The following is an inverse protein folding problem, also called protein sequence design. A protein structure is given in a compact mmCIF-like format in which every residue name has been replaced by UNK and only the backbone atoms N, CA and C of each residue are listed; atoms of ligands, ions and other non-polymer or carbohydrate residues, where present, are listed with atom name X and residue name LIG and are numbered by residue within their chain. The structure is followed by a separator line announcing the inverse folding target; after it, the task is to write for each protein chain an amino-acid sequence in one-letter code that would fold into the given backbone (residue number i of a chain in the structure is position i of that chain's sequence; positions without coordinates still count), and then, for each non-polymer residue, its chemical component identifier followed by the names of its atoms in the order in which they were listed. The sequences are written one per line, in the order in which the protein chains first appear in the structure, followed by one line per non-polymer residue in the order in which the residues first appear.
data_IF_713764013574
#
_entry.id   IF_713764013574
#
_cell.length_a   1.000
_cell.length_b   1.000
_cell.length_c   1.000
_cell.angle_alpha   90.00
_cell.angle_beta   90.00
_cell.angle_gamma   90.00
#
_symmetry.space_group_name_H-M   'P 1'
#
loop_
_entity.id
_entity.type
_entity.pdbx_description
1 polymer ?
#
# COMPACT_ATOMS: atom_id res chain seq x y z
N UNK A 1 -84.96 -65.22 -1.93
CA UNK A 1 -84.49 -65.11 -0.61
C UNK A 1 -82.65 -64.83 -0.69
N UNK A 2 -82.43 -66.14 -0.97
CA UNK A 2 -80.37 -65.55 -1.77
C UNK A 2 -80.06 -65.17 -2.61
N UNK A 3 -81.24 -64.70 -3.64
CA UNK A 3 -80.41 -63.87 -4.54
C UNK A 3 -80.80 -62.51 -4.16
N UNK A 4 -81.70 -62.12 -2.78
CA UNK A 4 -82.22 -61.29 -2.61
C UNK A 4 -81.15 -60.50 -1.84
N UNK A 5 -80.43 -61.64 -0.73
CA UNK A 5 -79.39 -60.98 -0.13
C UNK A 5 -77.72 -60.76 -1.00
N UNK A 6 -77.96 -61.48 -2.26
CA UNK A 6 -76.86 -61.39 -3.21
C UNK A 6 -76.91 -59.80 -3.86
N UNK A 7 -77.84 -59.49 -3.99
CA UNK A 7 -78.46 -57.98 -4.56
C UNK A 7 -78.17 -56.95 -3.59
N UNK A 8 -78.57 -57.18 -2.47
CA UNK A 8 -77.85 -56.50 -1.09
C UNK A 8 -76.58 -56.09 -1.03
N UNK A 9 -75.57 -57.02 -1.14
CA UNK A 9 -74.32 -57.06 -1.18
C UNK A 9 -73.75 -56.61 -2.29
N UNK A 10 -74.24 -56.49 -3.49
CA UNK A 10 -74.03 -55.47 -4.80
C UNK A 10 -74.10 -54.46 -4.37
N UNK A 11 -75.15 -53.71 -3.83
CA UNK A 11 -75.59 -52.78 -3.90
C UNK A 11 -74.55 -51.98 -2.83
N UNK A 12 -74.20 -52.55 -1.87
CA UNK A 12 -73.58 -52.43 -0.60
C UNK A 12 -71.75 -51.89 -1.20
N UNK A 13 -71.85 -52.91 -2.25
CA UNK A 13 -70.28 -52.84 -2.47
C UNK A 13 -70.08 -51.26 -3.47
N UNK A 14 -71.62 -51.32 -4.55
CA UNK A 14 -71.44 -50.23 -5.29
C UNK A 14 -71.22 -49.14 -4.73
N UNK A 15 -71.67 -48.77 -3.66
CA UNK A 15 -72.02 -47.60 -2.99
C UNK A 15 -70.62 -47.18 -1.96
N UNK A 16 -70.24 -48.34 -1.65
CA UNK A 16 -68.61 -47.75 -1.49
C UNK A 16 -68.05 -47.96 -2.09
N UNK A 17 -67.88 -48.23 -3.46
CA UNK A 17 -67.15 -47.89 -4.61
C UNK A 17 -67.31 -46.48 -5.12
N UNK A 18 -68.08 -46.16 -5.27
CA UNK A 18 -68.70 -44.96 -5.61
C UNK A 18 -68.62 -43.47 -4.66
N UNK A 19 -68.66 -44.30 -3.21
CA UNK A 19 -67.76 -43.02 -2.51
C UNK A 19 -66.43 -42.92 -2.25
N UNK A 20 -66.00 -44.46 -2.81
CA UNK A 20 -63.95 -44.02 -2.66
C UNK A 20 -63.56 -43.46 -4.11
N UNK A 21 -64.63 -43.59 -5.28
CA UNK A 21 -63.73 -43.17 -6.52
C UNK A 21 -63.85 -41.97 -6.25
N UNK A 22 -65.31 -40.79 -5.51
CA UNK A 22 -65.76 -39.57 -5.44
C UNK A 22 -64.45 -39.28 -4.03
N UNK A 23 -63.89 -39.99 -3.17
CA UNK A 23 -62.95 -39.47 -2.56
C UNK A 23 -61.52 -39.58 -3.46
N UNK A 24 -61.39 -40.24 -4.30
CA UNK A 24 -59.91 -40.22 -4.91
C UNK A 24 -59.76 -39.28 -5.73
N UNK A 25 -61.06 -38.90 -6.14
CA UNK A 25 -61.23 -37.41 -7.26
C UNK A 25 -60.80 -36.64 -6.69
N UNK A 26 -61.27 -36.13 -5.67
CA UNK A 26 -61.28 -34.56 -4.44
C UNK A 26 -59.93 -35.06 -4.26
N UNK A 27 -59.25 -36.13 -3.45
CA UNK A 27 -58.22 -36.14 -3.86
C UNK A 27 -56.91 -35.73 -4.84
N UNK A 28 -57.51 -35.81 -5.76
CA UNK A 28 -56.58 -35.59 -6.80
C UNK A 28 -56.79 -34.45 -7.78
N UNK A 29 -58.00 -33.84 -7.25
CA UNK A 29 -58.03 -32.45 -7.79
C UNK A 29 -57.22 -31.56 -6.76
N UNK A 30 -57.37 -31.57 -5.33
CA UNK A 30 -56.24 -31.56 -4.31
C UNK A 30 -54.96 -31.49 -4.94
N UNK A 31 -54.53 -32.22 -5.23
CA UNK A 31 -52.99 -33.02 -5.73
C UNK A 31 -52.90 -31.97 -6.66
N UNK A 32 -53.81 -31.88 -7.45
CA UNK A 32 -53.60 -31.06 -8.87
C UNK A 32 -53.79 -29.44 -8.81
N UNK A 33 -54.12 -28.76 -7.90
CA UNK A 33 -54.42 -27.55 -6.90
C UNK A 33 -52.59 -26.79 -6.82
N UNK A 34 -52.51 -28.12 -5.41
CA UNK A 34 -51.62 -27.94 -4.75
C UNK A 34 -50.08 -27.92 -5.78
N UNK A 35 -50.27 -28.68 -6.71
CA UNK A 35 -48.68 -28.64 -8.15
C UNK A 35 -48.90 -27.42 -8.93
N UNK A 36 -50.04 -26.93 -9.18
CA UNK A 36 -49.85 -25.60 -9.85
C UNK A 36 -49.33 -24.70 -9.15
N UNK A 37 -50.45 -24.45 -7.74
CA UNK A 37 -50.10 -23.34 -7.13
C UNK A 37 -48.32 -23.31 -6.49
N UNK A 38 -47.79 -24.90 -5.97
CA UNK A 38 -46.21 -24.94 -6.19
C UNK A 38 -45.60 -24.50 -7.58
N UNK A 39 -45.57 -24.44 -8.69
CA UNK A 39 -45.09 -24.60 -9.95
C UNK A 39 -45.12 -22.61 -10.05
N UNK A 40 -46.29 -22.50 -10.09
CA UNK A 40 -47.20 -21.27 -10.35
C UNK A 40 -46.59 -20.12 -9.34
N UNK A 41 -46.23 -20.55 -8.03
CA UNK A 41 -46.61 -19.40 -7.46
C UNK A 41 -45.33 -19.62 -6.72
N UNK A 42 -45.62 -20.67 -5.67
CA UNK A 42 -44.52 -20.56 -4.55
C UNK A 42 -42.83 -20.84 -4.63
N UNK A 43 -42.76 -21.63 -6.03
CA UNK A 43 -41.21 -21.89 -6.35
C UNK A 43 -40.70 -20.93 -6.95
N UNK A 44 -41.48 -20.25 -7.95
CA UNK A 44 -40.95 -18.64 -8.26
C UNK A 44 -40.70 -17.56 -7.32
N UNK A 45 -41.38 -17.58 -6.76
CA UNK A 45 -41.45 -16.75 -4.90
C UNK A 45 -39.97 -16.97 -4.38
N UNK A 46 -40.10 -17.90 -4.10
CA UNK A 46 -38.74 -18.75 -3.29
C UNK A 46 -37.44 -18.07 -4.09
N UNK A 47 -37.50 -19.23 -5.46
CA UNK A 47 -36.19 -18.41 -6.52
C UNK A 47 -35.71 -17.26 -6.50
N UNK A 48 -37.10 -16.00 -6.57
CA UNK A 48 -37.04 -14.69 -6.69
C UNK A 48 -36.37 -14.26 -5.49
N UNK A 49 -36.61 -14.60 -4.34
CA UNK A 49 -36.40 -14.15 -3.32
C UNK A 49 -34.86 -14.61 -2.65
N UNK A 50 -34.43 -15.79 -3.22
CA UNK A 50 -33.01 -16.38 -3.35
C UNK A 50 -31.90 -15.83 -4.19
N UNK A 51 -32.75 -15.45 -5.13
CA UNK A 51 -31.57 -14.37 -6.77
C UNK A 51 -30.83 -13.09 -5.64
N UNK A 52 -32.84 -12.16 -5.24
CA UNK A 52 -32.02 -11.06 -4.64
C UNK A 52 -31.10 -11.36 -3.51
N UNK A 53 -31.33 -12.21 -2.65
CA UNK A 53 -30.46 -12.03 -1.37
C UNK A 53 -29.23 -12.44 -2.13
N UNK A 54 -28.72 -13.14 -3.39
CA UNK A 54 -27.51 -13.27 -3.85
C UNK A 54 -26.68 -12.11 -4.93
N UNK A 55 -27.50 -11.05 -5.36
CA UNK A 55 -27.49 -9.72 -5.82
C UNK A 55 -27.19 -9.34 -4.59
N UNK A 56 -27.36 -9.11 -3.51
CA UNK A 56 -27.22 -8.16 -1.95
C UNK A 56 -25.73 -8.52 -2.15
N UNK A 57 -25.89 -10.21 -2.02
CA UNK A 57 -24.54 -10.27 -1.33
C UNK A 57 -23.29 -9.86 -2.33
N UNK A 58 -23.51 -9.95 -3.92
CA UNK A 58 -22.34 -9.21 -4.75
C UNK A 58 -22.51 -8.11 -4.64
N UNK A 59 -23.40 -7.22 -4.46
CA UNK A 59 -23.35 -5.83 -3.96
C UNK A 59 -22.26 -5.52 -2.82
N UNK A 60 -22.73 -6.01 -1.86
CA UNK A 60 -21.72 -5.93 -0.74
C UNK A 60 -20.73 -6.51 -0.74
N UNK A 61 -19.96 -6.93 -1.22
CA UNK A 61 -18.62 -8.00 -2.18
C UNK A 61 -18.06 -7.02 -3.06
N UNK A 62 -18.82 -6.07 -3.75
CA UNK A 62 -18.37 -5.35 -4.75
C UNK A 62 -17.78 -3.92 -3.81
N UNK A 63 -18.62 -3.48 -2.68
CA UNK A 63 -18.08 -2.66 -1.61
C UNK A 63 -17.29 -3.01 -1.22
N UNK A 64 -17.12 -3.77 -0.55
CA UNK A 64 -15.52 -4.37 0.22
C UNK A 64 -14.98 -4.38 -0.99
N UNK A 65 -14.42 -4.86 -2.11
CA UNK A 65 -13.55 -4.47 -3.25
C UNK A 65 -13.40 -2.90 -3.43
N UNK A 66 -14.05 -2.37 -3.48
CA UNK A 66 -14.16 -1.13 -3.92
C UNK A 66 -13.17 -0.03 -2.64
N UNK A 67 -13.58 -0.45 -1.59
CA UNK A 67 -12.79 0.14 -0.14
C UNK A 67 -11.83 -0.56 -0.01
N UNK A 68 -11.32 -1.75 -0.48
CA UNK A 68 -10.14 -2.21 -0.51
C UNK A 68 -9.16 -1.61 -1.55
N UNK A 69 -9.75 -1.53 -3.10
CA UNK A 69 -8.90 -0.75 -3.71
C UNK A 69 -8.35 0.73 -3.21
N UNK A 70 -9.39 1.33 -2.73
CA UNK A 70 -9.06 2.76 -1.97
C UNK A 70 -8.02 2.69 -0.96
N UNK A 71 -8.17 1.98 -0.11
CA UNK A 71 -7.26 1.75 0.92
C UNK A 71 -5.89 1.63 0.74
N UNK A 72 -5.87 0.68 -0.10
CA UNK A 72 -4.23 -0.12 -0.91
C UNK A 72 -3.80 0.98 -1.95
N UNK A 73 -4.45 1.90 -1.96
CA UNK A 73 -3.58 2.71 -2.68
C UNK A 73 -2.58 3.40 -2.87
N UNK A 74 -1.50 2.82 -3.40
CA UNK A 74 -0.09 3.77 -3.71
C UNK A 74 -0.17 5.24 -4.09
N UNK A 75 -1.06 5.54 -4.63
CA UNK A 75 -1.08 6.72 -5.44
C UNK A 75 -1.99 7.79 -4.61
N UNK A 76 -2.29 7.23 -3.44
CA UNK A 76 -3.29 8.50 -2.88
C UNK A 76 -2.83 10.11 -2.89
N UNK A 77 -3.48 10.86 -2.79
CA UNK A 77 -3.04 12.11 -2.68
C UNK A 77 -2.06 12.72 -1.83
N UNK A 78 -2.28 11.78 -0.51
CA UNK A 78 -0.97 11.69 0.65
C UNK A 78 0.21 11.31 0.31
N UNK A 79 0.06 9.89 -0.29
CA UNK A 79 1.47 9.17 -0.84
C UNK A 79 1.88 10.11 -1.69
N UNK A 80 1.40 10.76 -2.79
CA UNK A 80 2.43 11.39 -3.85
C UNK A 80 2.75 12.73 -3.42
N UNK A 81 2.09 13.45 -2.46
CA UNK A 81 2.78 14.57 -1.84
C UNK A 81 3.96 14.69 -0.49
N UNK A 82 3.67 12.99 0.14
CA UNK A 82 5.15 12.78 0.72
C UNK A 82 6.28 13.06 -0.39
N UNK A 83 6.38 12.03 -1.40
CA UNK A 83 6.67 11.75 -2.77
C UNK A 83 7.54 13.04 -3.13
N UNK A 84 6.56 13.62 -3.39
CA UNK A 84 7.03 15.85 -4.07
C UNK A 84 7.81 16.30 -2.78
N UNK A 85 7.31 15.91 -1.71
CA UNK A 85 8.16 16.95 -0.46
C UNK A 85 9.88 16.29 -0.38
N UNK A 86 9.78 15.03 -0.90
CA UNK A 86 11.10 14.62 -0.75
C UNK A 86 11.49 14.66 -2.49
N UNK A 87 11.35 14.70 -3.44
CA UNK A 87 11.75 15.02 -4.24
C UNK A 87 12.37 16.72 -4.30
N UNK A 88 11.79 17.27 -3.94
CA UNK A 88 11.83 19.22 -3.63
C UNK A 88 13.33 18.91 -2.91
N UNK A 89 13.07 18.24 -1.72
CA UNK A 89 14.38 17.94 -0.81
C UNK A 89 15.48 17.66 -1.45
N UNK A 90 15.47 16.91 -2.12
CA UNK A 90 16.38 16.26 -2.84
C UNK A 90 17.09 17.26 -4.29
N UNK A 91 16.04 18.02 -4.98
CA UNK A 91 16.57 19.05 -5.69
C UNK A 91 17.08 20.40 -5.08
N UNK A 92 16.46 20.44 -3.45
CA UNK A 92 17.33 21.67 -3.12
C UNK A 92 18.74 21.45 -2.82
N UNK A 93 19.44 20.19 -3.00
CA UNK A 93 20.60 20.02 -2.12
C UNK A 93 21.47 20.55 -3.23
N UNK A 94 22.39 21.84 -2.76
CA UNK A 94 23.36 22.64 -3.55
C UNK A 94 24.79 21.83 -3.50
N UNK A 95 25.35 21.52 -4.54
CA UNK A 95 26.74 21.11 -3.85
C UNK A 95 27.53 22.20 -4.06
N UNK A 96 27.42 23.43 -4.46
CA UNK A 96 27.85 24.45 -4.73
C UNK A 96 27.80 25.57 -3.36
N UNK A 97 26.76 25.36 -2.47
CA UNK A 97 26.37 25.74 -0.92
C UNK A 97 26.83 24.85 0.48
N UNK A 98 26.62 24.18 -0.19
CA UNK A 98 26.62 22.89 1.62
C UNK A 98 27.86 22.88 2.73
N UNK A 99 28.89 23.62 2.04
CA UNK A 99 29.75 23.68 3.19
C UNK A 99 29.98 25.30 3.45
N UNK A 100 29.18 26.41 2.90
CA UNK A 100 29.63 27.72 3.72
C UNK A 100 28.93 28.06 4.58
N UNK A 101 27.97 27.51 5.09
CA UNK A 101 27.91 27.45 6.75
C UNK A 101 28.88 26.91 7.65
N UNK A 102 28.75 25.79 7.02
CA UNK A 102 30.47 25.34 7.91
C UNK A 102 31.29 25.64 8.03
N UNK A 103 31.77 26.61 6.79
CA UNK A 103 32.90 27.40 6.90
C UNK A 103 33.07 28.81 7.24
N UNK A 104 31.61 29.16 7.56
CA UNK A 104 31.24 30.81 8.17
C UNK A 104 31.35 30.11 10.17
N UNK A 105 30.80 28.97 10.08
CA UNK A 105 31.02 28.99 11.80
C UNK A 105 32.08 28.45 11.94
N UNK A 106 32.96 27.56 11.29
CA UNK A 106 34.34 27.23 11.92
C UNK A 106 35.64 27.91 10.86
N UNK A 107 35.51 28.53 10.39
CA UNK A 107 36.86 29.38 9.69
C UNK A 107 37.30 30.00 10.78
N UNK A 108 38.93 29.70 11.16
CA UNK A 108 39.98 30.48 11.88
C UNK A 108 40.65 30.87 11.23
N UNK A 109 40.94 32.70 11.88
CA UNK A 109 41.32 33.71 11.20
C UNK A 109 42.72 32.79 10.63
N UNK A 110 43.18 33.24 9.68
CA UNK A 110 44.20 32.19 9.15
C UNK A 110 45.37 33.51 10.01
N UNK A 111 46.16 32.52 10.79
CA UNK A 111 47.74 32.59 11.12
C UNK A 111 48.35 33.69 10.11
N UNK A 112 48.69 34.87 10.04
CA UNK A 112 49.68 34.99 9.13
C UNK A 112 50.54 34.95 9.53
N UNK A 113 51.37 33.65 8.81
CA UNK A 113 52.38 33.00 9.30
C UNK A 113 53.51 34.29 9.34
N UNK A 114 54.21 34.00 10.30
CA UNK A 114 55.37 34.74 10.33
C UNK A 114 56.62 35.08 9.28
N UNK A 115 56.44 36.06 9.19
CA UNK A 115 57.75 35.95 7.68
C UNK A 115 59.26 35.33 8.24
N UNK A 116 59.48 34.54 7.59
CA UNK A 116 61.29 33.88 7.89
C UNK A 116 62.31 35.06 8.32
N UNK A 117 62.25 35.51 9.07
CA UNK A 117 63.66 37.04 9.57
C UNK A 117 64.64 36.00 10.11
N UNK A 118 65.81 36.54 9.68
CA UNK A 118 67.37 36.00 9.80
C UNK A 118 67.36 36.66 11.47
N UNK A 119 67.30 35.75 12.43
CA UNK A 119 67.56 36.21 13.55
C UNK A 119 69.01 37.04 13.82
N UNK A 120 68.60 38.31 14.14
CA UNK A 120 69.84 39.28 14.50
C UNK A 120 70.74 38.82 15.89
N UNK A 121 70.19 38.27 16.82
CA UNK A 121 70.57 37.92 18.15
C UNK A 121 71.86 36.94 17.58
N UNK A 122 71.96 36.33 16.51
CA UNK A 122 73.23 35.56 16.00
C UNK A 122 74.01 36.36 15.72
N UNK A 123 73.99 37.66 15.83
CA UNK A 123 75.26 38.20 15.33
C UNK A 123 75.76 39.44 16.71
N UNK A 124 75.08 39.38 17.70
CA UNK A 124 75.34 40.24 18.83
C UNK A 124 76.88 39.43 19.22
N UNK A 125 77.43 38.27 19.15
CA UNK A 125 78.94 37.81 19.09
C UNK A 125 80.14 38.13 18.14
N UNK A 126 79.49 38.93 16.91
CA UNK A 126 80.16 38.62 15.83
C UNK A 126 80.06 40.01 14.98
N UNK A 127 80.41 40.94 14.80
CA UNK A 127 80.67 42.50 14.41
C UNK A 127 80.91 42.32 12.67
N UNK A 128 81.54 41.42 12.24
CA UNK A 128 82.04 41.46 10.59
C UNK A 128 81.09 40.26 9.93
N UNK A 129 79.83 39.72 10.60
CA UNK A 129 78.75 39.27 9.78
C UNK A 129 77.46 40.11 9.97
N UNK A 130 76.75 40.05 8.30
CA UNK A 130 75.46 40.51 8.30
C UNK A 130 74.06 40.44 8.08
N UNK A 131 73.28 40.36 8.44
CA UNK A 131 72.06 39.87 8.61
C UNK A 131 71.60 39.88 7.43
N UNK A 132 70.69 38.92 6.80
CA UNK A 132 69.98 38.49 5.60
C UNK A 132 71.16 38.92 4.19
N UNK A 133 72.80 38.46 4.49
CA UNK A 133 73.78 38.70 3.77
C UNK A 133 74.46 37.01 3.75
N UNK A 134 75.24 36.89 1.83
CA UNK A 134 75.80 35.73 2.23
C UNK A 134 77.70 36.68 2.36
N UNK A 135 78.21 35.40 3.02
CA UNK A 135 78.82 36.61 3.59
C UNK A 135 80.34 35.45 2.53
N UNK A 136 80.88 35.80 1.44
CA UNK A 136 81.92 35.60 0.44
C UNK A 136 83.33 36.22 1.24
N UNK A 137 84.32 34.81 1.11
CA UNK A 137 85.38 35.18 1.43
C UNK A 137 86.65 34.03 1.10
N UNK A 138 87.51 34.56 1.78
CA UNK A 138 88.85 33.02 1.36
C UNK A 138 88.24 31.96 1.58
N UNK A 139 87.00 31.70 3.11
CA UNK A 139 87.06 30.64 3.64
C UNK A 139 85.54 29.63 3.29
N UNK A 140 84.66 31.16 2.57
CA UNK A 140 83.48 30.38 2.14
C UNK A 140 83.39 30.07 0.80
N UNK A 141 84.12 30.55 0.02
CA UNK A 141 83.92 30.71 -1.74
C UNK A 141 84.06 29.32 -1.95
N UNK A 142 85.30 28.16 -1.77
CA UNK A 142 85.09 26.95 -2.01
C UNK A 142 83.60 26.14 -1.90
N UNK A 143 83.00 26.62 -0.88
CA UNK A 143 81.53 25.71 -0.43
C UNK A 143 80.23 26.40 -0.98
N UNK A 144 80.54 27.71 -1.48
CA UNK A 144 79.24 28.22 -2.15
C UNK A 144 79.28 28.07 -3.48
N UNK A 145 80.54 27.37 -3.77
CA UNK A 145 80.35 27.07 -5.00
C UNK A 145 80.22 25.78 -5.54
N UNK A 146 80.00 24.93 -4.62
CA UNK A 146 79.31 23.52 -4.49
C UNK A 146 77.95 23.47 -4.71
N UNK A 147 77.67 24.30 -4.26
CA UNK A 147 76.20 24.44 -3.70
C UNK A 147 75.18 24.81 -4.50
#
# INVERSE_FOLDING_TARGET
KETEKAKERYDKATTKLHMLHNQYVLALKGAQLHQNQYYDTTLPLLLDSLQKMQEEMIKALKGIFEEYSQITSLVTEEIVNVHKEIQMSVEQIDPGTEYSNFIDVHRTTTAKEQEIEFDTSLLEENENLQANEIMWNNLTAEGLQVM
#
